data_IF_395010704845
#
_entry.id   IF_395010704845
#
_cell.length_a   1.000
_cell.length_b   1.000
_cell.length_c   1.000
_cell.angle_alpha   90.00
_cell.angle_beta   90.00
_cell.angle_gamma   90.00
#
_symmetry.space_group_name_H-M   'P 1'
#
loop_
_entity.id
_entity.type
_entity.pdbx_description
1 polymer ?
#
# COMPACT_ATOMS: atom_id res chain seq x y z
N UNK A 1 -32.79 11.74 32.68
CA UNK A 1 -31.58 10.88 31.69
C UNK A 1 -30.36 12.21 32.10
N UNK A 2 -29.18 11.79 32.38
CA UNK A 2 -28.27 12.63 32.47
C UNK A 2 -27.61 12.88 31.21
N UNK A 3 -27.00 13.92 31.29
CA UNK A 3 -26.15 14.58 29.93
C UNK A 3 -25.91 13.90 29.36
N UNK A 4 -25.03 13.53 29.77
CA UNK A 4 -24.02 11.87 29.26
C UNK A 4 -24.68 10.94 28.50
N UNK A 5 -25.95 10.34 29.51
CA UNK A 5 -26.91 8.97 28.27
C UNK A 5 -27.61 9.74 27.38
N UNK A 6 -28.14 11.10 27.23
CA UNK A 6 -28.13 11.52 26.34
C UNK A 6 -27.42 11.84 25.19
N UNK A 7 -26.22 12.10 25.36
CA UNK A 7 -25.01 11.87 24.62
C UNK A 7 -24.68 10.47 23.81
N UNK A 8 -24.81 10.14 24.68
CA UNK A 8 -24.27 8.97 24.16
C UNK A 8 -24.93 8.14 23.87
N UNK A 9 -26.97 8.45 23.86
CA UNK A 9 -27.58 8.03 22.86
C UNK A 9 -27.65 8.71 21.57
N UNK A 10 -27.39 9.92 21.04
CA UNK A 10 -27.46 10.66 20.43
C UNK A 10 -26.23 10.22 19.50
N UNK A 11 -25.32 9.84 19.76
CA UNK A 11 -23.92 8.91 18.96
C UNK A 11 -24.57 7.88 18.62
N UNK A 12 -24.88 7.27 19.43
CA UNK A 12 -25.24 6.08 18.54
C UNK A 12 -26.47 5.91 17.96
N UNK A 13 -27.67 6.57 18.24
CA UNK A 13 -28.75 7.18 16.76
C UNK A 13 -27.45 7.75 15.50
N UNK A 14 -27.17 8.77 15.67
CA UNK A 14 -25.55 9.30 14.57
C UNK A 14 -25.75 8.01 14.07
N UNK A 15 -24.70 6.47 14.96
CA UNK A 15 -24.04 5.59 14.30
C UNK A 15 -24.90 4.76 13.59
N UNK A 16 -26.41 4.63 13.84
CA UNK A 16 -27.20 3.54 13.32
C UNK A 16 -27.69 4.46 12.21
N UNK A 17 -27.98 5.47 12.14
CA UNK A 17 -28.32 6.42 10.96
C UNK A 17 -27.48 6.25 10.01
N UNK A 18 -26.19 6.69 10.50
CA UNK A 18 -24.80 6.39 9.37
C UNK A 18 -25.08 4.73 9.09
N UNK A 19 -25.29 3.79 9.39
CA UNK A 19 -24.99 2.20 9.29
C UNK A 19 -26.55 2.04 8.11
N UNK A 20 -27.97 2.89 8.30
CA UNK A 20 -28.85 3.21 7.28
C UNK A 20 -28.56 3.76 6.33
N UNK A 21 -28.13 5.15 6.60
CA UNK A 21 -27.75 6.18 5.01
C UNK A 21 -26.87 5.85 4.00
N UNK A 22 -25.96 4.94 4.50
CA UNK A 22 -24.50 4.18 3.66
C UNK A 22 -25.11 2.52 3.86
N UNK A 23 -25.80 2.23 2.57
CA UNK A 23 -25.90 0.58 2.51
C UNK A 23 -24.12 0.27 1.99
N UNK A 24 -23.66 0.85 1.17
CA UNK A 24 -22.64 0.22 1.05
C UNK A 24 -21.47 -0.15 2.02
N UNK A 25 -21.40 0.72 2.98
CA UNK A 25 -20.56 0.27 4.53
C UNK A 25 -20.85 -1.02 4.99
N UNK A 26 -22.50 -1.46 4.70
CA UNK A 26 -22.46 -3.05 4.88
C UNK A 26 -22.18 -4.13 3.84
N UNK A 27 -22.12 -3.63 2.27
CA UNK A 27 -21.78 -4.06 1.39
C UNK A 27 -20.27 -4.44 1.66
N UNK A 28 -19.30 -3.15 1.17
CA UNK A 28 -18.14 -3.39 2.09
C UNK A 28 -17.53 -4.05 2.98
N UNK A 29 -18.33 -4.50 3.98
CA UNK A 29 -17.93 -5.37 4.74
C UNK A 29 -18.51 -6.80 4.13
N UNK A 30 -18.93 -7.42 3.30
CA UNK A 30 -19.57 -8.61 2.45
C UNK A 30 -18.61 -8.77 1.42
N UNK A 31 -18.36 -7.75 0.37
CA UNK A 31 -17.86 -7.89 -0.69
C UNK A 31 -16.33 -8.31 -0.91
N UNK A 32 -15.59 -7.52 -0.04
CA UNK A 32 -14.62 -7.37 -0.23
C UNK A 32 -13.85 -8.80 0.08
N UNK A 33 -14.57 -9.86 0.81
CA UNK A 33 -13.99 -11.12 1.20
C UNK A 33 -13.86 -12.28 -0.15
N UNK A 34 -14.32 -11.75 -1.35
CA UNK A 34 -14.55 -13.22 -2.08
C UNK A 34 -13.29 -12.69 -3.69
N UNK A 35 -13.33 -11.70 -4.07
CA UNK A 35 -12.04 -11.16 -4.94
C UNK A 35 -10.71 -11.41 -4.89
N UNK A 36 -10.62 -10.58 -3.93
CA UNK A 36 -8.92 -10.55 -3.33
C UNK A 36 -8.77 -11.32 -2.80
N UNK A 37 -8.86 -12.47 -4.07
CA UNK A 37 -8.26 -14.08 -2.83
C UNK A 37 -6.34 -13.81 -2.95
N UNK A 38 -5.64 -13.36 -1.80
CA UNK A 38 -4.59 -13.52 -1.20
C UNK A 38 -3.27 -13.61 -1.82
N UNK A 39 -2.91 -13.14 -3.27
CA UNK A 39 -1.66 -12.72 -4.04
C UNK A 39 -1.75 -11.25 -4.53
N UNK A 40 -2.67 -10.68 -4.38
CA UNK A 40 -2.43 -9.49 -5.09
C UNK A 40 -2.59 -8.32 -3.86
N UNK A 41 -3.51 -8.91 -2.77
CA UNK A 41 -2.75 -8.02 -1.68
C UNK A 41 -1.27 -7.79 -0.92
N UNK A 42 -0.16 -8.90 -1.49
CA UNK A 42 0.88 -9.13 -0.97
C UNK A 42 1.68 -8.05 -1.83
N UNK A 43 1.36 -7.24 -3.29
CA UNK A 43 2.10 -6.87 -4.01
C UNK A 43 1.87 -5.34 -3.73
N UNK A 44 3.00 -4.54 -4.42
CA UNK A 44 2.48 -3.02 -4.38
C UNK A 44 1.25 -2.82 -5.12
N UNK A 45 1.01 -3.27 -6.22
CA UNK A 45 0.53 -2.62 -7.09
C UNK A 45 -1.05 -3.10 -7.05
N UNK A 46 -1.43 -4.47 -5.51
CA UNK A 46 -2.53 -4.29 -5.53
C UNK A 46 -2.65 -3.55 -3.84
N UNK A 47 -1.87 -2.97 -3.18
CA UNK A 47 -1.68 -2.29 -2.30
C UNK A 47 -2.34 -0.91 -2.80
N UNK A 48 -1.22 -0.87 -3.88
CA UNK A 48 -1.89 0.68 -4.48
C UNK A 48 -3.11 1.05 -5.14
N UNK A 49 -3.69 -0.08 -5.82
CA UNK A 49 -5.36 -0.16 -5.73
C UNK A 49 -6.16 0.34 -5.20
N UNK A 50 -5.63 -0.76 -4.17
CA UNK A 50 -6.77 -0.67 -2.49
C UNK A 50 -6.71 0.79 -1.63
N UNK A 51 -5.45 1.38 -1.82
CA UNK A 51 -5.34 2.56 -0.85
C UNK A 51 -6.36 3.58 -1.96
N UNK A 52 -5.56 3.78 -3.02
CA UNK A 52 -6.57 4.44 -4.21
C UNK A 52 -7.98 4.72 -3.99
N UNK A 53 -8.32 3.38 -3.90
CA UNK A 53 -9.96 3.27 -3.83
C UNK A 53 -10.63 3.68 -3.10
N UNK A 54 -9.59 3.07 -1.20
CA UNK A 54 -10.08 4.32 -0.53
C UNK A 54 -9.76 5.32 -0.33
N UNK A 55 -8.73 5.96 -0.73
CA UNK A 55 -8.15 7.22 -0.79
C UNK A 55 -9.77 8.09 -2.01
N UNK A 56 -9.85 7.34 -2.75
CA UNK A 56 -11.73 8.19 -3.64
C UNK A 56 -12.85 8.22 -2.64
N UNK A 57 -12.93 6.82 -1.82
CA UNK A 57 -14.43 7.22 -1.36
C UNK A 57 -14.11 8.25 -0.29
N UNK A 58 -12.86 8.61 0.58
CA UNK A 58 -12.19 9.36 1.79
C UNK A 58 -12.60 10.81 1.16
N UNK A 59 -12.35 10.54 -0.02
CA UNK A 59 -12.56 11.77 -1.05
C UNK A 59 -14.01 12.47 -1.53
N UNK A 60 -14.41 11.52 -2.18
CA UNK A 60 -16.33 11.58 -1.93
C UNK A 60 -16.83 11.98 -0.63
N UNK A 61 -16.47 11.52 0.44
CA UNK A 61 -17.17 11.62 1.63
C UNK A 61 -16.89 13.20 2.42
N UNK A 62 -15.27 13.55 1.93
CA UNK A 62 -14.78 14.75 2.39
C UNK A 62 -15.21 15.99 1.16
N UNK A 63 -15.62 15.72 0.43
CA UNK A 63 -16.83 16.51 -0.88
C UNK A 63 -18.10 16.46 -0.46
N UNK A 64 -18.63 15.72 0.24
CA UNK A 64 -20.01 15.48 0.63
C UNK A 64 -19.96 16.70 2.16
N UNK A 65 -19.36 16.52 2.81
CA UNK A 65 -19.05 17.33 4.19
C UNK A 65 -18.69 18.72 3.69
N UNK A 66 -17.58 18.60 3.18
CA UNK A 66 -17.30 20.38 2.43
C UNK A 66 -18.59 21.02 1.97
N UNK A 67 -19.61 20.18 1.01
CA UNK A 67 -20.71 20.75 0.16
C UNK A 67 -21.62 21.42 1.41
N UNK A 68 -21.84 19.95 2.37
CA UNK A 68 -22.91 20.24 3.61
C UNK A 68 -22.59 21.40 4.19
N UNK A 69 -21.06 21.66 5.00
CA UNK A 69 -20.67 23.03 5.01
C UNK A 69 -20.51 24.48 4.39
N UNK A 70 -20.43 24.37 3.24
CA UNK A 70 -20.83 25.35 2.65
C UNK A 70 -22.64 25.65 2.55
N UNK A 71 -23.29 24.95 2.71
CA UNK A 71 -24.78 24.79 2.11
C UNK A 71 -25.24 25.86 4.06
N UNK A 72 -24.55 24.97 5.04
CA UNK A 72 -24.94 25.08 6.13
C UNK A 72 -24.50 26.72 6.50
N UNK A 73 -23.25 26.83 6.71
CA UNK A 73 -22.56 28.51 6.47
C UNK A 73 -23.36 29.18 5.61
N UNK A 74 -23.87 29.23 4.72
CA UNK A 74 -24.59 30.04 3.86
C UNK A 74 -26.02 30.21 4.24
N UNK A 75 -26.82 29.40 4.29
CA UNK A 75 -27.78 29.24 5.05
C UNK A 75 -27.79 30.52 6.75
N UNK A 76 -26.97 30.12 7.35
CA UNK A 76 -26.35 30.40 8.72
C UNK A 76 -26.11 32.01 8.25
N UNK A 77 -25.42 32.57 7.28
CA UNK A 77 -25.23 33.82 7.14
C UNK A 77 -26.27 34.67 6.47
N UNK A 78 -27.25 34.14 5.66
CA UNK A 78 -28.29 34.37 5.48
C UNK A 78 -29.11 34.69 6.48
N UNK A 79 -29.17 33.95 6.85
CA UNK A 79 -30.18 33.83 8.66
C UNK A 79 -29.90 35.18 9.65
N UNK A 80 -28.35 35.14 9.47
CA UNK A 80 -27.51 36.58 10.41
C UNK A 80 -28.21 37.59 9.93
N UNK A 81 -28.08 37.72 8.00
CA UNK A 81 -28.56 39.02 7.36
C UNK A 81 -30.06 39.16 7.62
N UNK A 82 -30.88 38.22 7.54
CA UNK A 82 -32.05 38.50 8.13
C UNK A 82 -32.38 39.31 9.22
N UNK A 83 -31.81 38.61 10.33
CA UNK A 83 -32.01 39.33 11.41
C UNK A 83 -31.39 40.64 11.32
N UNK A 84 -30.11 41.07 10.84
CA UNK A 84 -29.61 42.18 11.14
C UNK A 84 -30.61 43.06 10.18
N UNK A 85 -31.29 43.03 9.20
CA UNK A 85 -32.16 43.74 8.34
C UNK A 85 -33.73 44.01 9.34
N UNK A 86 -33.81 43.05 9.91
CA UNK A 86 -35.15 43.10 10.87
C UNK A 86 -34.58 44.34 11.87
N UNK A 87 -33.58 43.89 13.00
CA UNK A 87 -32.95 44.73 13.87
C UNK A 87 -33.22 46.53 13.66
N UNK A 88 -32.66 46.49 11.99
CA UNK A 88 -32.58 47.55 11.21
C UNK A 88 -33.54 48.63 11.33
N UNK A 89 -35.04 47.39 11.09
CA UNK A 89 -36.29 47.85 10.70
C UNK A 89 -37.09 48.41 11.89
N UNK A 90 -36.75 47.29 13.30
CA UNK A 90 -36.87 47.54 14.53
C UNK A 90 -36.09 48.98 15.27
N UNK A 91 -35.44 49.65 14.45
CA UNK A 91 -34.53 50.82 14.70
C UNK A 91 -35.31 52.00 14.33
N UNK A 92 -35.72 51.58 13.50
CA UNK A 92 -36.38 52.53 12.24
C UNK A 92 -37.79 52.75 13.03
N UNK A 93 -38.46 51.70 13.32
CA UNK A 93 -39.30 52.00 13.67
C UNK A 93 -39.61 52.48 14.99
N UNK A 94 -38.80 52.38 16.02
CA UNK A 94 -38.92 52.87 17.22
C UNK A 94 -38.30 54.08 17.08
N UNK A 95 -37.56 54.64 16.28
CA UNK A 95 -37.37 56.39 15.94
C UNK A 95 -38.81 57.03 15.87
N UNK A 96 -39.41 56.30 14.69
CA UNK A 96 -40.68 56.77 14.05
C UNK A 96 -41.89 56.77 15.56
N UNK A 97 -41.85 56.05 16.15
CA UNK A 97 -42.60 56.05 17.25
C UNK A 97 -42.54 56.93 18.77
N UNK A 98 -41.05 57.15 18.75
CA UNK A 98 -40.86 58.50 19.26
C UNK A 98 -41.57 59.78 19.28
N UNK A 99 -41.09 59.44 17.49
CA UNK A 99 -41.09 60.91 16.62
C UNK A 99 -42.45 61.70 16.98
N UNK A 100 -43.45 60.76 17.00
CA UNK A 100 -45.01 60.63 16.70
C UNK A 100 -45.90 60.69 17.78
N UNK A 101 -45.09 60.24 19.16
CA UNK A 101 -45.60 60.69 20.40
C UNK A 101 -45.10 61.73 21.09
N UNK A 102 -43.80 62.40 20.31
CA UNK A 102 -43.05 64.05 20.55
C UNK A 102 -44.28 64.55 19.87
N UNK A 103 -44.67 64.36 18.81
CA UNK A 103 -45.60 65.47 18.19
C UNK A 103 -47.33 65.03 18.39
N UNK A 104 -47.03 64.50 19.65
CA UNK A 104 -48.80 64.18 20.19
C UNK A 104 -50.02 63.44 19.03
N UNK A 105 -49.06 62.87 18.34
CA UNK A 105 -49.99 61.92 17.33
C UNK A 105 -49.99 60.39 17.97
N UNK A 106 -50.73 60.35 18.90
CA UNK A 106 -50.89 58.65 20.01
C UNK A 106 -51.46 57.88 19.63
N UNK A 107 -52.43 57.96 18.77
CA UNK A 107 -53.13 57.03 17.83
C UNK A 107 -52.22 56.14 17.02
N UNK A 108 -51.33 57.41 15.52
CA UNK A 108 -50.05 56.63 14.70
C UNK A 108 -49.15 56.08 15.48
N UNK A 109 -49.06 56.55 16.66
CA UNK A 109 -47.67 55.64 17.58
C UNK A 109 -48.33 54.56 18.22
N UNK A 110 -49.41 54.12 18.68
CA UNK A 110 -49.88 53.10 19.42
C UNK A 110 -50.14 51.90 17.93
N UNK A 111 -50.18 52.61 16.56
CA UNK A 111 -49.64 51.50 15.45
C UNK A 111 -48.74 50.88 15.78
N UNK A 112 -47.63 52.24 15.39
CA UNK A 112 -46.00 51.94 15.40
C UNK A 112 -45.51 50.96 16.19
N UNK A 113 -46.11 51.09 17.64
CA UNK A 113 -45.91 49.98 18.88
C UNK A 113 -46.20 48.84 18.57
N UNK A 114 -47.68 48.22 17.92
CA UNK A 114 -47.86 47.16 17.10
C UNK A 114 -46.76 46.82 16.18
N UNK A 115 -46.39 47.63 15.24
CA UNK A 115 -45.49 47.05 14.17
C UNK A 115 -44.40 46.71 14.88
N UNK A 116 -43.97 47.64 15.89
CA UNK A 116 -42.76 46.95 16.72
C UNK A 116 -42.61 46.02 17.24
N UNK A 117 -43.66 45.49 18.45
CA UNK A 117 -44.00 44.43 18.98
C UNK A 117 -43.99 42.87 17.92
N UNK A 118 -44.19 42.68 16.70
CA UNK A 118 -44.38 42.16 15.63
C UNK A 118 -43.06 41.78 15.34
N UNK A 119 -42.30 42.68 14.74
CA UNK A 119 -40.17 42.74 14.82
C UNK A 119 -39.82 42.20 15.36
N UNK A 120 -40.04 42.29 16.93
CA UNK A 120 -39.52 41.54 17.72
C UNK A 120 -39.86 40.34 18.07
N UNK A 121 -40.95 40.11 17.77
CA UNK A 121 -41.36 38.24 17.75
C UNK A 121 -40.72 37.53 16.79
N UNK A 122 -40.31 38.20 15.17
CA UNK A 122 -40.01 37.73 14.46
C UNK A 122 -38.34 37.48 14.37
N UNK A 123 -37.89 38.90 15.04
CA UNK A 123 -36.44 38.51 15.61
C UNK A 123 -35.95 37.92 16.53
N UNK A 124 -37.16 37.76 17.42
CA UNK A 124 -37.08 35.69 18.33
C UNK A 124 -37.10 34.68 17.51
N UNK A 125 -37.93 34.89 16.59
CA UNK A 125 -37.73 33.37 16.31
C UNK A 125 -36.86 33.37 15.03
N UNK A 126 -36.12 34.24 14.43
CA UNK A 126 -35.31 34.50 13.39
C UNK A 126 -33.68 34.33 14.42
N UNK A 127 -33.64 34.94 15.73
CA UNK A 127 -32.52 34.31 16.76
C UNK A 127 -32.35 32.93 16.90
N UNK A 128 -33.61 32.26 16.92
CA UNK A 128 -33.48 30.84 17.01
C UNK A 128 -32.93 29.81 16.33
N UNK A 129 -33.27 30.55 14.68
CA UNK A 129 -32.61 29.92 13.42
C UNK A 129 -31.55 29.96 13.32
N UNK A 130 -30.78 31.10 13.85
CA UNK A 130 -29.61 31.20 13.60
C UNK A 130 -28.67 30.44 14.24
N UNK A 131 -28.77 29.88 15.66
CA UNK A 131 -28.69 29.48 16.75
C UNK A 131 -28.62 27.96 16.12
N UNK A 132 -30.03 27.86 15.36
CA UNK A 132 -30.33 26.35 14.63
C UNK A 132 -29.05 26.10 13.82
N UNK A 133 -28.98 27.22 12.80
CA UNK A 133 -27.98 27.10 11.82
C UNK A 133 -26.65 26.84 11.95
N UNK A 134 -26.11 27.68 13.50
CA UNK A 134 -24.66 27.49 14.06
C UNK A 134 -24.37 26.72 14.50
N UNK A 135 -25.38 25.30 15.04
CA UNK A 135 -25.07 24.21 15.65
C UNK A 135 -24.81 23.24 14.16
N UNK A 136 -25.56 23.34 13.09
CA UNK A 136 -25.48 22.95 12.36
C UNK A 136 -24.48 23.16 11.20
N UNK A 137 -23.56 24.16 10.92
CA UNK A 137 -22.57 24.71 10.39
C UNK A 137 -21.61 24.01 11.32
N UNK A 138 -21.70 24.37 12.52
CA UNK A 138 -20.45 23.90 13.58
C UNK A 138 -20.28 22.04 13.37
N UNK A 139 -21.40 21.33 13.28
CA UNK A 139 -21.05 19.82 13.40
C UNK A 139 -20.84 19.49 11.89
N UNK A 140 -21.17 20.21 10.59
CA UNK A 140 -20.74 19.83 9.67
C UNK A 140 -19.27 20.39 9.02
N UNK A 141 -18.49 21.40 9.59
CA UNK A 141 -17.18 21.82 10.16
C UNK A 141 -16.44 20.92 10.93
N UNK A 142 -16.63 20.19 11.98
CA UNK A 142 -16.43 19.17 12.29
C UNK A 142 -16.23 17.50 11.30
N UNK A 143 -17.38 17.46 11.47
CA UNK A 143 -17.78 16.57 10.41
C UNK A 143 -16.36 16.69 8.76
N UNK A 144 -16.46 17.52 8.32
CA UNK A 144 -15.51 18.24 7.68
C UNK A 144 -13.68 17.77 7.55
N UNK A 145 -13.61 18.58 9.14
CA UNK A 145 -12.43 18.17 9.69
C UNK A 145 -11.67 17.11 9.62
N UNK A 146 -12.60 16.31 10.21
CA UNK A 146 -12.43 14.58 10.34
C UNK A 146 -12.56 13.76 9.38
N UNK A 147 -13.00 14.22 8.50
CA UNK A 147 -12.96 13.48 6.52
C UNK A 147 -11.97 13.75 6.07
N UNK A 148 -11.51 15.26 5.95
CA UNK A 148 -9.77 15.57 5.66
C UNK A 148 -9.03 15.03 6.58
N UNK A 149 -8.71 15.07 7.69
CA UNK A 149 -7.99 14.05 8.50
C UNK A 149 -7.52 12.75 7.91
N UNK A 150 -8.85 11.99 8.20
CA UNK A 150 -8.62 10.61 7.53
C UNK A 150 -8.06 10.52 6.02
N UNK A 151 -8.54 11.51 5.03
CA UNK A 151 -8.26 11.52 3.91
C UNK A 151 -6.55 11.85 3.74
N UNK A 152 -5.92 12.70 4.80
CA UNK A 152 -4.67 12.91 4.95
C UNK A 152 -3.64 11.84 5.11
N UNK A 153 -4.34 11.20 6.34
CA UNK A 153 -4.04 9.84 6.80
C UNK A 153 -3.74 8.91 6.01
N UNK A 154 -4.87 8.63 4.75
CA UNK A 154 -5.13 7.29 4.07
C UNK A 154 -4.04 8.25 2.91
N UNK A 155 -4.19 9.11 2.50
CA UNK A 155 -2.91 9.29 1.33
C UNK A 155 -1.14 9.17 2.24
N UNK A 156 -1.21 9.88 2.89
CA UNK A 156 0.41 9.26 3.77
C UNK A 156 0.70 7.61 4.48
N UNK A 157 0.13 7.07 4.19
CA UNK A 157 -0.40 5.49 4.74
C UNK A 157 -0.12 5.06 3.60
N UNK A 158 -0.84 5.33 2.60
CA UNK A 158 -0.53 4.89 1.04
C UNK A 158 0.64 5.51 0.53
N UNK A 159 1.29 6.51 0.47
CA UNK A 159 2.77 6.33 0.13
C UNK A 159 3.53 5.82 0.85
N UNK A 160 3.48 5.85 2.22
CA UNK A 160 4.37 4.96 2.80
C UNK A 160 4.86 3.16 2.57
N UNK A 161 3.40 2.59 3.09
CA UNK A 161 3.23 1.46 2.65
C UNK A 161 3.51 0.80 1.47
N UNK A 162 3.12 1.70 0.39
CA UNK A 162 3.16 1.26 -1.39
C UNK A 162 4.82 1.39 -1.83
N UNK A 163 5.86 2.71 -0.91
CA UNK A 163 6.96 2.67 -1.33
C UNK A 163 8.00 1.43 -0.49
N UNK A 164 7.41 1.34 0.62
CA UNK A 164 7.95 0.54 1.64
C UNK A 164 8.28 -0.94 0.85
N UNK A 165 7.13 -1.43 0.09
CA UNK A 165 6.43 -2.43 -0.38
C UNK A 165 7.15 -2.78 -1.61
N UNK A 166 7.51 -1.86 -2.13
CA UNK A 166 8.48 -1.51 -4.12
C UNK A 166 9.68 -1.88 -3.28
N UNK A 167 10.31 -1.12 -2.36
CA UNK A 167 12.14 -1.06 -1.92
C UNK A 167 11.92 -2.65 -1.20
N UNK A 168 11.22 -3.77 -0.42
CA UNK A 168 11.31 -5.28 -0.20
C UNK A 168 11.02 -5.79 -1.53
N UNK A 169 10.60 -5.42 -2.56
CA UNK A 169 10.28 -6.42 -3.42
C UNK A 169 11.37 -5.94 -4.46
N UNK A 170 12.29 -4.82 -4.34
CA UNK A 170 12.95 -4.74 -5.35
C UNK A 170 14.81 -5.49 -4.24
N UNK A 171 14.49 -5.07 -3.19
CA UNK A 171 15.45 -6.00 -2.30
C UNK A 171 15.55 -7.65 -1.97
N UNK A 172 14.27 -7.85 -1.97
CA UNK A 172 13.92 -9.71 -2.27
C UNK A 172 14.59 -10.29 -3.87
N UNK A 173 14.44 -9.46 -4.96
CA UNK A 173 14.66 -9.85 -6.31
C UNK A 173 16.07 -9.81 -6.16
N UNK A 174 16.89 -8.65 -5.56
CA UNK A 174 18.83 -9.15 -5.45
C UNK A 174 19.00 -10.29 -5.15
N UNK A 175 18.45 -10.12 -3.98
CA UNK A 175 18.81 -11.81 -3.01
C UNK A 175 18.24 -13.08 -3.37
N UNK A 176 17.44 -12.80 -4.28
CA UNK A 176 17.02 -13.83 -5.18
C UNK A 176 18.05 -14.51 -6.08
N UNK A 177 18.48 -12.90 -7.11
CA UNK A 177 19.46 -12.97 -7.94
C UNK A 177 20.86 -13.50 -7.41
N UNK A 178 21.17 -12.70 -5.99
CA UNK A 178 22.48 -13.24 -5.37
C UNK A 178 22.36 -14.78 -5.02
N UNK A 179 21.32 -15.60 -4.44
CA UNK A 179 21.22 -16.82 -4.91
C UNK A 179 21.40 -18.08 -5.70
N UNK A 180 20.79 -17.34 -6.79
CA UNK A 180 21.17 -18.05 -8.54
C UNK A 180 22.26 -17.70 -8.68
N UNK A 181 22.91 -16.85 -8.37
CA UNK A 181 24.59 -16.64 -9.19
C UNK A 181 25.43 -17.39 -8.20
N UNK A 182 24.97 -17.66 -6.69
CA UNK A 182 25.96 -18.66 -5.65
C UNK A 182 25.38 -19.55 -6.49
N UNK A 183 24.40 -20.58 -6.46
CA UNK A 183 24.00 -21.80 -7.31
C UNK A 183 25.02 -21.64 -8.34
N UNK A 184 25.14 -21.12 -9.38
CA UNK A 184 25.76 -21.08 -10.43
C UNK A 184 27.49 -21.20 -10.18
N UNK A 185 27.97 -20.59 -9.31
CA UNK A 185 29.73 -20.70 -8.68
C UNK A 185 29.37 -22.12 -8.03
N UNK A 186 28.59 -22.18 -7.04
CA UNK A 186 28.90 -23.84 -7.01
C UNK A 186 28.65 -24.91 -7.49
N UNK A 187 28.13 -25.15 -9.02
CA UNK A 187 28.10 -25.80 -10.26
C UNK A 187 29.39 -25.59 -10.51
N UNK A 188 30.23 -24.47 -10.89
CA UNK A 188 31.16 -24.61 -11.87
C UNK A 188 32.76 -25.03 -10.76
N UNK A 189 32.27 -25.07 -9.73
CA UNK A 189 33.43 -25.40 -8.64
C UNK A 189 33.20 -27.18 -8.85
N UNK A 190 31.71 -27.58 -8.88
CA UNK A 190 31.60 -28.99 -9.65
C UNK A 190 32.31 -29.37 -11.03
N UNK A 191 31.85 -28.82 -11.71
CA UNK A 191 32.83 -28.76 -13.15
C UNK A 191 34.32 -28.94 -13.29
N UNK A 192 34.87 -28.20 -12.21
CA UNK A 192 36.21 -27.83 -12.19
C UNK A 192 36.69 -29.38 -11.66
N UNK A 193 36.29 -29.87 -10.69
CA UNK A 193 36.50 -31.32 -10.19
C UNK A 193 36.52 -31.96 -10.99
N UNK A 194 35.28 -31.90 -11.89
CA UNK A 194 34.68 -32.97 -13.02
C UNK A 194 36.00 -33.38 -14.15
N UNK A 195 36.59 -32.01 -14.24
CA UNK A 195 37.85 -31.75 -15.52
C UNK A 195 38.63 -32.15 -14.86
N UNK A 196 39.53 -32.06 -13.41
CA UNK A 196 40.25 -32.66 -12.80
C UNK A 196 40.47 -33.91 -12.77
N UNK A 197 39.44 -34.64 -11.75
CA UNK A 197 39.19 -35.92 -12.70
C UNK A 197 39.25 -36.66 -13.80
N UNK A 198 38.90 -35.75 -15.01
CA UNK A 198 38.77 -36.15 -16.11
C UNK A 198 40.46 -36.52 -16.52
N UNK A 199 41.24 -34.88 -16.46
CA UNK A 199 43.10 -35.24 -16.63
C UNK A 199 43.52 -36.16 -16.00
N UNK A 200 43.24 -36.33 -14.19
CA UNK A 200 43.51 -37.57 -13.47
C UNK A 200 43.76 -39.13 -14.10
N UNK A 201 42.11 -39.41 -14.81
CA UNK A 201 42.03 -40.15 -15.41
C UNK A 201 42.82 -40.51 -17.31
N UNK A 202 42.90 -39.47 -17.51
CA UNK A 202 43.97 -39.39 -19.31
C UNK A 202 45.22 -39.76 -18.58
N UNK A 203 45.82 -39.32 -17.67
CA UNK A 203 47.16 -39.21 -16.83
C UNK A 203 47.70 -40.60 -16.55
N UNK A 204 46.30 -41.56 -16.00
CA UNK A 204 46.46 -42.84 -16.02
C UNK A 204 46.40 -43.79 -16.89
N UNK A 205 45.54 -43.27 -18.12
CA UNK A 205 45.39 -44.10 -19.38
C UNK A 205 46.91 -43.89 -19.78
N UNK A 206 47.40 -43.08 -20.18
CA UNK A 206 48.60 -42.69 -20.83
C UNK A 206 49.82 -43.33 -19.75
N UNK A 207 49.96 -43.28 -18.31
CA UNK A 207 50.81 -43.69 -17.69
C UNK A 207 51.10 -45.78 -17.82
N UNK A 208 49.21 -46.07 -17.77
CA UNK A 208 49.68 -47.21 -17.99
C UNK A 208 49.59 -47.87 -19.49
N UNK A 209 49.17 -46.88 -20.58
CA UNK A 209 50.08 -47.28 -21.72
C UNK A 209 51.41 -47.14 -22.00
N UNK A 210 52.23 -46.62 -21.23
CA UNK A 210 54.07 -46.48 -21.36
C UNK A 210 54.32 -47.74 -20.29
N UNK A 211 53.69 -48.27 -19.12
CA UNK A 211 53.95 -49.62 -18.34
C UNK A 211 53.34 -50.56 -19.37
N UNK A 212 52.85 -50.70 -20.40
CA UNK A 212 52.12 -51.56 -21.00
C UNK A 212 53.27 -51.56 -22.56
N UNK A 213 53.69 -51.25 -22.61
CA UNK A 213 54.88 -50.45 -23.97
C UNK A 213 56.08 -50.75 -23.35
N UNK A 214 56.21 -50.63 -22.19
CA UNK A 214 57.83 -51.25 -21.30
C UNK A 214 57.52 -52.12 -20.76
N UNK A 215 56.20 -52.98 -20.93
CA UNK A 215 56.34 -54.40 -20.49
C UNK A 215 56.95 -55.63 -21.93
N UNK A 216 56.01 -54.82 -22.64
CA UNK A 216 56.38 -55.52 -24.04
C UNK A 216 58.11 -55.14 -24.45
N UNK A 217 58.25 -53.84 -24.33
CA UNK A 217 60.08 -53.84 -24.65
C UNK A 217 60.58 -54.57 -23.85
N UNK A 218 60.08 -54.98 -22.49
CA UNK A 218 61.03 -55.92 -21.81
C UNK A 218 61.06 -57.33 -22.62
N UNK A 219 59.73 -57.65 -22.45
CA UNK A 219 59.33 -59.03 -23.42
C UNK A 219 60.03 -59.34 -24.38
N UNK A 220 60.14 -58.32 -25.05
CA UNK A 220 60.82 -58.04 -26.45
C UNK A 220 62.49 -58.52 -26.40
N UNK A 221 62.67 -57.92 -25.55
CA UNK A 221 64.56 -58.04 -25.12
C UNK A 221 65.03 -58.90 -24.16
N UNK A 222 63.96 -60.20 -23.42
CA UNK A 222 64.25 -61.12 -22.81
C UNK A 222 64.02 -62.21 -24.28
N UNK A 223 63.15 -62.31 -25.35
CA UNK A 223 62.45 -62.76 -26.55
C UNK A 223 64.26 -62.95 -27.52
N UNK A 224 64.55 -61.40 -27.73
CA UNK A 224 66.07 -61.27 -28.34
C UNK A 224 67.45 -62.36 -27.79
N UNK A 225 67.45 -62.28 -26.15
CA UNK A 225 68.11 -62.82 -25.32
C UNK A 225 68.28 -64.17 -25.83
N UNK A 226 66.92 -64.73 -25.69
CA UNK A 226 66.37 -66.32 -25.91
C UNK A 226 67.12 -66.22 -26.95
N UNK A 227 66.75 -66.02 -28.01
CA UNK A 227 67.28 -66.08 -29.49
C UNK A 227 68.33 -66.15 -29.74
N UNK A 228 69.38 -65.14 -29.06
CA UNK A 228 70.71 -65.07 -28.95
C UNK A 228 71.20 -66.18 -28.24
N UNK A 229 70.43 -66.52 -27.22
CA UNK A 229 71.26 -68.11 -26.61
C UNK A 229 70.69 -69.18 -27.69
N UNK A 230 69.41 -69.45 -28.30
CA UNK A 230 69.70 -69.92 -29.61
C UNK A 230 70.43 -70.09 -30.35
N UNK A 231 70.84 -68.88 -31.30
CA UNK A 231 71.89 -68.67 -31.97
C UNK A 231 73.42 -69.26 -31.63
N UNK A 232 73.76 -68.70 -30.48
CA UNK A 232 75.18 -69.41 -29.76
C UNK A 232 74.99 -70.69 -29.48
N UNK A 233 73.99 -71.41 -29.28
CA UNK A 233 73.76 -72.89 -29.14
C UNK A 233 73.86 -73.65 -30.61
N UNK A 234 73.32 -72.92 -31.91
CA UNK A 234 73.38 -73.61 -32.87
C UNK A 234 74.83 -73.26 -33.74
N UNK A 235 76.02 -72.35 -33.28
CA UNK A 235 77.04 -72.11 -33.84
C UNK A 235 77.96 -73.42 -32.22
N UNK A 236 77.78 -73.23 -31.21
CA UNK A 236 78.47 -74.47 -30.39
C UNK A 236 78.09 -76.23 -31.18
N UNK A 237 76.78 -76.02 -31.90
CA UNK A 237 76.92 -77.16 -32.32
C UNK A 237 77.28 -77.33 -33.70
N UNK A 238 77.74 -76.10 -34.32
CA UNK A 238 77.92 -76.08 -35.70
C UNK A 238 79.55 -76.80 -35.50
N UNK A 239 80.39 -76.28 -34.48
CA UNK A 239 81.76 -76.06 -33.65
C UNK A 239 82.05 -78.03 -33.35
N UNK A 240 80.88 -78.09 -32.79
CA UNK A 240 80.85 -79.53 -32.43
C UNK A 240 80.44 -81.02 -33.88
N UNK A 241 80.33 -80.29 -34.03
CA UNK A 241 79.89 -80.96 -35.77
C UNK A 241 81.25 -81.03 -36.43
N UNK A 242 82.35 -80.16 -36.59
CA UNK A 242 83.06 -79.71 -37.03
C UNK A 242 84.36 -80.84 -36.30
N UNK A 243 84.41 -80.99 -35.28
CA UNK A 243 85.23 -81.69 -34.29
C UNK A 243 85.30 -83.01 -33.80
N UNK A 244 83.85 -83.59 -34.58
CA UNK A 244 83.74 -85.29 -34.31
C UNK A 244 83.33 -86.07 -35.42
N UNK A 245 84.36 -86.29 -36.46
CA UNK A 245 84.70 -87.14 -37.25
C UNK A 245 85.92 -86.69 -38.36
#
# INVERSE_FOLDING_TARGET
MSLNQMIVGIVVIVFVIMLILFPEFRALLKGFTRLFIKDMATTPEGAEAIYSEKIDQAQEAYNKADNALKVAAGKLNTAKRDMENLKTKLSKVESECESLVKNGKIELAQLKAEEREEILADIKRHSELVKAYEVAANTAKEAQEMCEKNLRKLKRESKEVVENMKVKKQLKEVYDDMDELKNVTATDKLLESVRDKNKDLDAVVEGSKVVHDNKISTKLQKADAEAKKLQSNDYLESLKKKYNK
#
